data_IF_047635894220
#
_entry.id   IF_047635894220
#
_cell.length_a   1.000
_cell.length_b   1.000
_cell.length_c   1.000
_cell.angle_alpha   90.00
_cell.angle_beta   90.00
_cell.angle_gamma   90.00
#
_symmetry.space_group_name_H-M   'P 1'
#
loop_
_entity.id
_entity.type
_entity.pdbx_description
1 polymer ?
#
# COMPACT_ATOMS: atom_id res chain seq x y z
N UNK A 1 -26.39 32.08 24.60
CA UNK A 1 -25.60 31.10 24.86
C UNK A 1 -24.44 30.66 23.86
N UNK A 2 -23.27 30.57 24.17
CA UNK A 2 -22.31 30.16 23.32
C UNK A 2 -21.90 28.96 23.65
N UNK A 3 -22.03 27.64 22.76
CA UNK A 3 -21.84 26.17 23.14
C UNK A 3 -20.37 25.72 22.43
N UNK A 4 -19.50 25.57 23.08
CA UNK A 4 -17.81 25.80 22.50
C UNK A 4 -18.29 24.18 22.05
N UNK A 5 -18.08 23.65 20.31
CA UNK A 5 -17.98 22.58 19.82
C UNK A 5 -16.62 21.69 20.16
N UNK A 6 -16.78 21.19 21.55
CA UNK A 6 -15.55 20.53 21.97
C UNK A 6 -15.24 19.32 20.68
N UNK A 7 -13.96 19.72 19.86
CA UNK A 7 -13.78 18.28 19.35
C UNK A 7 -12.92 17.27 19.49
N UNK A 8 -13.65 16.56 20.33
CA UNK A 8 -13.19 15.21 21.21
C UNK A 8 -12.62 14.49 19.80
N UNK A 9 -11.48 13.81 19.42
CA UNK A 9 -11.02 12.70 18.89
C UNK A 9 -11.94 11.92 19.12
N UNK A 10 -12.21 11.47 18.27
CA UNK A 10 -12.90 10.39 17.61
C UNK A 10 -12.80 8.59 18.15
N UNK A 11 -11.03 8.70 18.01
CA UNK A 11 -9.96 8.12 18.31
C UNK A 11 -9.73 7.41 19.95
N UNK A 12 -10.55 8.27 20.72
CA UNK A 12 -10.60 8.59 22.40
C UNK A 12 -11.51 8.07 22.93
N UNK A 13 -13.11 7.40 22.05
CA UNK A 13 -13.77 6.46 22.67
C UNK A 13 -13.65 5.34 23.29
N UNK A 14 -12.28 4.85 23.12
CA UNK A 14 -11.97 4.09 23.33
C UNK A 14 -11.03 4.24 25.12
N UNK A 15 -11.38 3.55 26.35
CA UNK A 15 -11.39 3.72 27.59
C UNK A 15 -9.91 3.95 27.89
N UNK A 16 -9.02 3.04 27.05
CA UNK A 16 -7.76 2.99 27.15
C UNK A 16 -7.00 4.28 26.64
N UNK A 17 -7.58 4.35 25.62
CA UNK A 17 -6.83 5.49 24.36
C UNK A 17 -7.48 7.06 25.20
N UNK A 18 -8.43 7.15 25.89
CA UNK A 18 -9.01 8.38 26.38
C UNK A 18 -7.63 8.51 27.90
N UNK A 19 -7.03 8.08 28.20
CA UNK A 19 -6.14 8.40 29.70
C UNK A 19 -4.77 8.70 28.82
N UNK A 20 -4.73 7.88 27.37
CA UNK A 20 -3.03 8.15 26.67
C UNK A 20 -2.59 9.59 26.23
N UNK A 21 -1.79 10.32 26.68
CA UNK A 21 -1.00 11.48 25.95
C UNK A 21 -1.23 11.51 24.53
N UNK A 22 -1.04 12.87 23.74
CA UNK A 22 -1.38 13.01 22.69
C UNK A 22 0.05 12.48 21.51
N UNK A 23 0.76 12.42 21.74
CA UNK A 23 2.22 11.93 21.10
C UNK A 23 1.89 10.16 21.12
N UNK A 24 1.38 9.53 21.64
CA UNK A 24 1.15 8.11 21.65
C UNK A 24 -0.15 7.72 20.77
N UNK A 25 -1.10 8.68 20.65
CA UNK A 25 -2.54 8.48 19.91
C UNK A 25 -2.40 8.64 18.20
N UNK A 26 -1.00 9.33 17.79
CA UNK A 26 -0.31 9.36 16.62
C UNK A 26 -0.06 7.83 15.84
N UNK A 27 -0.72 7.46 15.07
CA UNK A 27 -0.48 6.79 14.35
C UNK A 27 1.25 6.80 13.78
N UNK A 28 1.71 5.63 13.55
CA UNK A 28 2.94 5.59 12.24
C UNK A 28 2.23 6.05 11.00
N UNK A 29 2.82 6.86 10.28
CA UNK A 29 2.52 6.83 8.40
C UNK A 29 1.70 5.90 8.54
N UNK A 30 0.87 5.00 7.54
CA UNK A 30 0.35 3.92 7.01
C UNK A 30 1.45 3.89 6.11
N UNK A 31 1.92 2.56 5.34
CA UNK A 31 2.85 2.58 4.49
C UNK A 31 2.01 2.65 3.22
N UNK A 32 2.78 3.21 1.92
CA UNK A 32 1.81 3.20 0.97
C UNK A 32 1.29 2.02 0.46
N UNK A 33 -0.19 2.12 -0.22
CA UNK A 33 -0.66 0.60 -0.56
C UNK A 33 0.10 0.35 -1.80
N UNK A 34 0.37 -0.87 -1.86
CA UNK A 34 0.79 -1.83 -2.91
C UNK A 34 0.15 -1.21 -4.19
N UNK A 35 1.11 -0.75 -5.30
CA UNK A 35 0.67 -0.36 -6.40
C UNK A 35 1.36 -1.28 -7.50
N UNK A 36 -0.48 -1.77 -8.08
CA UNK A 36 -0.10 -3.15 -9.02
C UNK A 36 0.24 -2.23 -10.17
N UNK A 37 0.75 -0.96 -10.38
CA UNK A 37 0.63 -0.14 -11.73
C UNK A 37 2.25 -0.82 -12.61
N UNK A 38 1.68 -1.71 -13.88
CA UNK A 38 2.44 -2.40 -14.64
C UNK A 38 3.61 -1.61 -14.93
N UNK A 39 4.95 -1.53 -15.25
CA UNK A 39 5.89 -0.56 -15.24
C UNK A 39 6.22 -1.22 -16.34
N UNK A 40 7.20 -0.79 -17.20
CA UNK A 40 7.88 -0.64 -18.36
C UNK A 40 8.86 -1.73 -18.65
N UNK A 41 9.54 -2.14 -17.03
CA UNK A 41 10.22 -2.95 -16.62
C UNK A 41 9.70 -4.25 -17.00
N UNK A 42 8.60 -4.33 -16.36
CA UNK A 42 7.95 -5.63 -15.67
C UNK A 42 7.33 -6.51 -17.47
N UNK A 43 6.66 -5.58 -18.26
CA UNK A 43 6.69 -5.70 -19.76
C UNK A 43 7.62 -6.05 -20.41
N UNK A 44 8.93 -5.31 -20.41
CA UNK A 44 10.32 -5.93 -20.85
C UNK A 44 10.57 -7.09 -20.26
N UNK A 45 10.61 -7.57 -19.05
CA UNK A 45 10.96 -8.83 -18.51
C UNK A 45 10.14 -10.06 -18.96
N UNK A 46 8.82 -9.52 -19.12
CA UNK A 46 8.32 -10.65 -19.84
C UNK A 46 7.92 -10.95 -21.40
N UNK A 47 8.04 -9.72 -21.96
CA UNK A 47 8.22 -9.81 -23.07
C UNK A 47 9.41 -10.77 -24.16
N UNK A 48 10.33 -10.76 -22.71
CA UNK A 48 11.90 -11.28 -23.50
C UNK A 48 11.92 -12.58 -22.68
N UNK A 49 11.10 -12.93 -21.35
CA UNK A 49 11.24 -14.21 -21.09
C UNK A 49 10.22 -15.23 -21.90
N UNK A 50 9.18 -14.61 -22.62
CA UNK A 50 8.26 -15.06 -23.71
C UNK A 50 8.75 -15.41 -24.63
N UNK A 51 9.44 -14.66 -25.56
CA UNK A 51 10.25 -14.77 -26.93
C UNK A 51 11.48 -15.70 -26.62
N UNK A 52 12.17 -15.37 -25.28
CA UNK A 52 13.24 -16.62 -25.64
C UNK A 52 12.66 -17.99 -24.73
N UNK A 53 11.57 -18.41 -24.36
CA UNK A 53 11.00 -19.50 -24.36
C UNK A 53 10.72 -20.06 -25.95
N UNK A 54 9.73 -19.36 -26.80
CA UNK A 54 9.20 -19.33 -27.75
C UNK A 54 10.30 -19.65 -28.87
N UNK A 55 10.94 -18.87 -28.65
CA UNK A 55 12.64 -19.61 -29.91
C UNK A 55 13.27 -20.33 -29.37
N UNK A 56 13.49 -21.28 -27.61
CA UNK A 56 13.59 -22.53 -27.46
C UNK A 56 12.94 -23.49 -28.15
N UNK A 57 12.03 -23.40 -28.12
CA UNK A 57 10.72 -24.48 -28.54
C UNK A 57 10.59 -24.56 -30.01
N UNK A 58 10.56 -23.10 -30.62
CA UNK A 58 10.76 -23.23 -32.02
C UNK A 58 12.50 -24.24 -32.77
N UNK A 59 13.52 -23.70 -31.75
CA UNK A 59 14.66 -24.68 -32.29
C UNK A 59 14.75 -26.07 -32.46
N UNK A 60 13.88 -27.03 -30.94
CA UNK A 60 13.85 -27.57 -30.66
C UNK A 60 12.86 -28.82 -31.84
N UNK A 61 11.78 -28.01 -32.64
CA UNK A 61 10.62 -28.38 -33.48
C UNK A 61 10.80 -28.68 -34.97
N UNK A 62 11.27 -27.57 -35.29
CA UNK A 62 12.34 -27.52 -36.57
C UNK A 62 13.54 -27.90 -36.91
#
# INVERSE_FOLDING_TARGET
MRRSLVLTDESARHPFRAGLPPHVRKSPPVPDPVSWAITRDDVRGFASAYFASLAAVAVLIV
#
